data_IF_265431896749
#
_entry.id   IF_265431896749
#
_cell.length_a   1.000
_cell.length_b   1.000
_cell.length_c   1.000
_cell.angle_alpha   90.00
_cell.angle_beta   90.00
_cell.angle_gamma   90.00
#
_symmetry.space_group_name_H-M   'P 1'
#
loop_
_entity.id
_entity.type
_entity.pdbx_description
1 polymer ?
#
# COMPACT_ATOMS: atom_id res chain seq x y z
N UNK A 1 -4.79 19.86 -3.19
CA UNK A 1 -4.15 20.26 -4.76
C UNK A 1 -4.19 19.22 -5.37
N UNK A 2 -5.40 19.69 -6.94
CA UNK A 2 -5.53 18.93 -8.01
C UNK A 2 -4.33 19.06 -8.77
N UNK A 3 -3.28 17.79 -9.15
CA UNK A 3 -2.50 17.74 -10.39
C UNK A 3 -3.23 17.57 -11.98
N UNK A 4 -3.71 19.11 -12.33
CA UNK A 4 -4.41 18.92 -13.37
C UNK A 4 -3.27 18.75 -14.83
N UNK A 5 -2.02 17.93 -14.53
CA UNK A 5 -1.53 17.51 -16.04
C UNK A 5 -0.83 15.96 -16.08
N UNK A 6 -0.56 15.44 -17.10
CA UNK A 6 -0.02 14.80 -17.68
C UNK A 6 1.01 13.43 -16.47
N UNK A 7 1.35 12.53 -17.25
CA UNK A 7 1.95 11.78 -15.96
C UNK A 7 3.49 12.23 -15.66
N UNK A 8 4.00 12.67 -16.66
CA UNK A 8 5.32 13.63 -16.29
C UNK A 8 5.33 14.37 -15.42
N UNK A 9 4.39 15.67 -15.20
CA UNK A 9 3.98 16.43 -14.25
C UNK A 9 3.78 15.78 -12.72
N UNK A 10 2.80 14.74 -13.10
CA UNK A 10 2.86 14.10 -11.61
C UNK A 10 4.18 13.01 -10.89
N UNK A 11 4.93 12.90 -11.93
CA UNK A 11 5.82 12.27 -11.75
C UNK A 11 7.49 13.40 -10.84
N UNK A 12 6.90 14.22 -11.30
CA UNK A 12 7.78 15.69 -11.13
C UNK A 12 7.35 16.02 -9.90
N UNK A 13 5.84 16.20 -9.20
CA UNK A 13 5.33 16.64 -8.30
C UNK A 13 4.97 16.46 -6.92
N UNK A 14 4.68 15.37 -7.38
CA UNK A 14 3.86 14.34 -6.07
C UNK A 14 4.84 14.13 -5.19
N UNK A 15 3.96 14.26 -4.09
CA UNK A 15 5.20 13.95 -2.60
C UNK A 15 4.46 13.27 -1.67
N UNK A 16 5.00 12.27 -0.92
CA UNK A 16 4.17 11.36 -0.20
C UNK A 16 4.91 11.74 1.31
N UNK A 17 4.53 12.27 2.23
CA UNK A 17 4.80 12.20 3.77
C UNK A 17 4.76 10.64 4.53
N UNK A 18 6.17 10.37 5.02
CA UNK A 18 5.82 9.16 5.87
C UNK A 18 5.89 9.32 7.31
N UNK A 19 4.97 9.12 7.74
CA UNK A 19 4.49 9.47 9.49
C UNK A 19 5.54 8.24 10.28
N UNK A 20 6.46 9.17 11.24
CA UNK A 20 7.46 8.58 11.78
C UNK A 20 7.62 7.59 12.60
N UNK A 21 5.78 7.44 13.41
CA UNK A 21 5.76 6.99 14.52
C UNK A 21 5.88 5.11 14.11
N UNK A 22 5.50 4.75 15.20
CA UNK A 22 5.88 3.05 15.29
C UNK A 22 7.14 2.44 15.10
N UNK A 23 7.36 1.25 15.99
CA UNK A 23 8.35 0.72 15.54
C UNK A 23 8.21 -0.77 14.98
N UNK A 24 9.31 -1.11 14.41
CA UNK A 24 9.70 -2.19 13.24
C UNK A 24 9.23 -3.18 14.31
N UNK A 25 8.75 -4.82 14.31
CA UNK A 25 8.79 -4.63 12.45
C UNK A 25 7.13 -4.46 11.94
N UNK A 26 6.95 -4.01 12.87
CA UNK A 26 5.39 -3.65 12.38
C UNK A 26 4.84 -2.59 11.66
N UNK A 27 5.67 -1.89 11.70
CA UNK A 27 5.52 -0.34 11.15
C UNK A 27 6.81 -0.43 10.28
N UNK A 28 7.42 0.57 9.43
CA UNK A 28 8.19 1.15 8.68
C UNK A 28 9.33 0.05 8.04
N UNK A 29 8.58 -1.28 8.07
CA UNK A 29 9.44 -2.52 7.73
C UNK A 29 8.25 -3.44 6.95
N UNK A 30 8.59 -3.87 5.78
CA UNK A 30 7.50 -5.03 5.24
C UNK A 30 8.34 -6.67 4.62
N UNK A 31 7.81 -7.41 4.22
CA UNK A 31 8.44 -8.25 3.72
C UNK A 31 8.55 -8.09 2.15
N UNK A 32 9.99 -8.61 1.74
CA UNK A 32 10.89 -8.18 0.38
C UNK A 32 11.11 -9.66 0.16
N UNK A 33 10.10 -10.26 0.14
CA UNK A 33 10.12 -11.56 -0.25
C UNK A 33 8.78 -12.44 -0.65
N UNK A 34 8.65 -13.52 -1.31
CA UNK A 34 7.71 -13.93 -1.96
C UNK A 34 6.13 -13.26 -2.24
N UNK A 35 5.13 -13.30 -2.66
CA UNK A 35 4.14 -12.63 -3.14
C UNK A 35 3.66 -11.41 -2.06
N UNK A 36 4.73 -11.28 -1.21
CA UNK A 36 4.04 -9.68 -0.20
C UNK A 36 5.02 -8.91 -0.56
N UNK A 37 6.12 -9.50 -1.22
CA UNK A 37 7.46 -8.53 -1.40
C UNK A 37 7.12 -6.65 -1.94
N UNK A 38 6.52 -6.81 -3.09
CA UNK A 38 6.04 -5.37 -2.97
C UNK A 38 5.75 -4.47 -1.75
N UNK A 39 5.05 -4.61 -0.95
CA UNK A 39 4.76 -4.08 0.18
C UNK A 39 5.97 -3.44 0.80
N UNK A 40 7.14 -4.34 1.26
CA UNK A 40 7.98 -4.42 1.78
C UNK A 40 9.15 -3.33 0.47
N UNK A 41 9.19 -3.47 -0.53
CA UNK A 41 9.63 -2.78 -1.35
C UNK A 41 9.25 -1.25 -1.58
N UNK A 42 7.86 -0.95 -1.51
CA UNK A 42 7.72 0.33 -1.59
C UNK A 42 7.84 0.80 -0.55
N UNK A 43 8.07 0.65 0.70
CA UNK A 43 8.22 1.16 2.21
C UNK A 43 9.63 1.76 2.13
N UNK A 44 10.37 0.44 1.57
CA UNK A 44 12.08 0.76 1.28
C UNK A 44 12.75 1.72 0.86
N UNK A 45 11.84 1.90 -0.38
CA UNK A 45 12.32 2.47 -1.43
C UNK A 45 11.64 4.30 -1.22
N UNK A 46 10.89 4.62 -0.11
CA UNK A 46 10.14 5.34 -0.12
C UNK A 46 10.94 5.94 1.60
N UNK A 47 11.52 5.28 2.04
CA UNK A 47 11.54 5.63 3.48
C UNK A 47 13.39 5.99 3.03
N UNK A 48 14.09 5.20 2.25
CA UNK A 48 15.52 5.60 2.37
C UNK A 48 15.96 6.80 1.84
N UNK A 49 15.27 7.81 1.61
CA UNK A 49 15.27 9.17 1.36
C UNK A 49 15.65 9.56 -0.24
N UNK A 50 15.85 8.03 -1.31
CA UNK A 50 16.57 8.26 -2.61
C UNK A 50 15.10 8.94 -3.52
N UNK A 51 13.65 7.83 -3.21
CA UNK A 51 12.77 8.17 -4.26
C UNK A 51 12.61 9.99 -4.27
N UNK A 52 12.06 9.75 -5.00
CA UNK A 52 11.64 11.39 -6.11
C UNK A 52 10.44 11.68 -5.21
N UNK A 53 9.92 10.80 -5.26
CA UNK A 53 8.49 11.37 -4.25
C UNK A 53 8.42 11.20 -2.54
N UNK A 54 9.32 11.26 -2.13
CA UNK A 54 9.35 11.37 -0.56
C UNK A 54 9.55 12.83 0.02
N UNK A 55 8.30 13.50 0.68
CA UNK A 55 8.48 14.88 1.05
C UNK A 55 9.46 14.78 2.30
N UNK A 56 10.47 15.84 2.13
CA UNK A 56 11.24 16.30 3.16
C UNK A 56 10.44 17.13 4.29
N UNK A 57 9.38 17.62 3.80
CA UNK A 57 8.59 18.29 4.89
C UNK A 57 6.99 17.67 4.44
N UNK A 58 6.06 18.21 5.71
CA UNK A 58 4.61 17.46 5.30
C UNK A 58 4.05 18.34 4.70
N UNK A 59 4.14 19.72 4.83
CA UNK A 59 3.73 20.54 3.77
C UNK A 59 3.46 20.68 2.44
N UNK A 60 4.96 19.68 1.97
CA UNK A 60 4.66 19.42 0.60
C UNK A 60 4.24 18.51 -0.04
N UNK A 61 3.71 17.99 0.99
CA UNK A 61 3.49 16.52 0.75
C UNK A 61 1.32 16.07 -0.31
N UNK A 62 1.52 15.59 -1.18
CA UNK A 62 0.14 15.54 -1.52
C UNK A 62 -0.67 14.68 -0.83
N UNK A 63 0.24 13.38 -0.63
CA UNK A 63 -0.46 12.17 0.36
C UNK A 63 0.37 11.96 1.50
N UNK A 64 -0.21 11.01 2.21
CA UNK A 64 0.26 11.03 3.85
C UNK A 64 0.57 9.21 3.72
N UNK A 65 1.48 8.22 4.14
CA UNK A 65 1.75 6.95 3.78
C UNK A 65 1.77 6.88 5.40
N UNK A 66 0.65 6.27 5.74
CA UNK A 66 1.02 5.31 6.97
C UNK A 66 1.52 4.01 7.13
N UNK A 67 2.69 3.82 7.30
CA UNK A 67 4.22 2.67 7.18
C UNK A 67 3.24 1.42 8.07
N UNK A 68 2.61 0.68 7.98
CA UNK A 68 1.57 -0.26 8.68
C UNK A 68 1.89 -1.35 7.77
N UNK A 69 2.69 -2.28 8.37
CA UNK A 69 2.75 -3.94 7.76
C UNK A 69 1.55 -4.52 7.62
N UNK A 70 0.69 -4.84 7.21
CA UNK A 70 -0.61 -6.10 7.67
C UNK A 70 0.02 -7.02 7.42
N UNK A 71 1.36 -8.00 6.22
CA UNK A 71 1.86 -8.57 6.17
C UNK A 71 2.78 -9.35 7.42
N UNK A 72 3.05 -8.27 7.75
CA UNK A 72 4.19 -8.25 9.53
C UNK A 72 3.64 -8.80 10.72
N UNK A 73 1.94 -7.31 10.44
CA UNK A 73 0.94 -7.62 11.53
C UNK A 73 0.57 -9.29 11.73
N UNK A 74 0.20 -10.03 10.33
CA UNK A 74 0.14 -11.11 10.45
C UNK A 74 0.67 -12.21 10.87
N UNK A 75 2.31 -11.93 10.38
CA UNK A 75 3.14 -12.53 10.64
C UNK A 75 3.71 -12.95 12.20
N UNK A 76 3.67 -11.77 13.08
CA UNK A 76 4.04 -11.63 14.65
C UNK A 76 3.29 -11.82 15.45
N UNK A 77 2.16 -11.58 15.18
CA UNK A 77 0.88 -11.57 16.33
C UNK A 77 0.04 -12.86 15.94
N UNK A 78 -0.21 -13.20 14.85
CA UNK A 78 -0.54 -14.59 14.53
C UNK A 78 -0.26 -15.67 14.42
N UNK A 79 1.17 -15.76 15.01
CA UNK A 79 2.36 -17.34 14.57
C UNK A 79 2.16 -17.92 16.30
N UNK A 80 2.05 -18.81 16.67
CA UNK A 80 1.18 -19.68 15.97
C UNK A 80 -0.44 -19.23 15.91
N UNK A 81 -1.10 -19.80 14.68
CA UNK A 81 -2.57 -19.33 14.43
C UNK A 81 -3.67 -20.29 14.99
N UNK A 82 -4.01 -19.57 16.01
CA UNK A 82 -5.00 -20.33 17.28
C UNK A 82 -6.39 -19.23 16.83
N UNK A 83 -6.78 -18.53 16.00
CA UNK A 83 -7.81 -17.99 15.91
C UNK A 83 -7.31 -16.66 14.18
N UNK A 84 -8.62 -16.97 13.81
CA UNK A 84 -8.90 -15.62 12.68
C UNK A 84 -9.65 -14.60 12.84
N UNK A 85 -9.67 -14.42 14.40
CA UNK A 85 -10.20 -12.76 14.82
C UNK A 85 -9.24 -11.88 14.03
N UNK A 86 -10.20 -10.52 13.84
CA UNK A 86 -9.24 -9.57 13.27
C UNK A 86 -8.86 -8.43 14.23
N UNK A 87 -9.42 -8.62 15.80
CA UNK A 87 -9.24 -8.24 16.85
C UNK A 87 -7.68 -7.73 17.03
N UNK A 88 -7.01 -8.50 16.86
CA UNK A 88 -5.00 -7.69 17.05
C UNK A 88 -4.92 -7.06 15.77
N UNK A 89 -5.28 -7.34 14.42
CA UNK A 89 -5.16 -6.14 13.27
C UNK A 89 -5.80 -5.17 13.54
N UNK A 90 -7.18 -5.19 13.91
CA UNK A 90 -8.08 -3.93 14.20
C UNK A 90 -7.27 -2.89 15.15
N UNK A 91 -6.61 -3.35 16.47
CA UNK A 91 -6.05 -2.79 17.67
C UNK A 91 -5.21 -1.95 17.49
N UNK A 92 -3.87 -2.74 16.14
CA UNK A 92 -3.04 -1.87 15.76
C UNK A 92 -3.24 -1.15 15.02
N UNK A 93 -3.89 -1.72 13.60
CA UNK A 93 -3.86 -0.32 12.85
C UNK A 93 -4.29 0.54 13.17
N UNK A 94 -5.46 0.57 14.19
CA UNK A 94 -6.24 1.86 14.97
C UNK A 94 -5.46 2.76 15.46
N UNK A 95 -4.67 1.41 16.71
CA UNK A 95 -4.15 2.19 17.30
C UNK A 95 -2.63 3.42 17.07
N UNK A 96 -2.41 2.92 15.91
CA UNK A 96 -1.35 3.60 14.41
C UNK A 96 -1.68 4.75 14.39
N UNK A 97 -3.25 4.66 13.85
CA UNK A 97 -4.02 6.00 12.84
C UNK A 97 -4.24 6.68 14.31
N UNK A 98 -4.55 6.51 15.44
CA UNK A 98 -4.98 7.52 16.13
C UNK A 98 -3.99 8.13 16.76
N UNK A 99 -2.68 7.28 16.89
CA UNK A 99 -1.64 8.03 17.42
C UNK A 99 -1.12 9.54 16.30
N UNK A 100 -1.22 8.99 14.92
CA UNK A 100 -0.75 10.22 14.02
C UNK A 100 -2.18 11.42 14.01
N UNK A 101 -3.27 10.87 14.14
CA UNK A 101 -4.28 11.70 14.07
C UNK A 101 -4.17 12.51 15.09
N UNK A 102 -3.86 12.04 16.95
CA UNK A 102 -4.25 13.04 17.29
C UNK A 102 -2.35 13.98 17.57
N UNK A 103 -1.59 13.23 17.04
CA UNK A 103 0.30 13.93 16.96
C UNK A 103 -0.07 14.97 15.97
N UNK A 104 -0.67 15.02 14.93
CA UNK A 104 -0.47 15.53 13.86
C UNK A 104 -1.68 16.09 13.37
N UNK A 105 -1.92 17.62 12.64
CA UNK A 105 -3.31 18.30 12.01
C UNK A 105 -3.95 17.29 10.40
N UNK A 106 -2.62 16.36 10.14
CA UNK A 106 -3.18 16.09 9.00
C UNK A 106 -4.01 15.36 8.78
N UNK A 107 -4.28 14.90 9.74
CA UNK A 107 -5.49 13.83 9.59
C UNK A 107 -6.80 14.58 9.21
N UNK A 108 -7.12 15.48 10.02
CA UNK A 108 -8.45 16.13 10.17
C UNK A 108 -8.60 17.14 9.38
N UNK A 109 -7.20 17.49 8.72
CA UNK A 109 -7.27 18.46 7.07
C UNK A 109 -8.27 17.72 6.07
N UNK A 110 -8.30 16.43 5.83
CA UNK A 110 -8.64 15.35 4.77
C UNK A 110 -9.42 14.54 5.20
N UNK A 111 -10.37 14.47 6.42
CA UNK A 111 -10.64 13.49 7.50
C UNK A 111 -10.38 12.11 7.27
N UNK A 112 -8.94 11.91 6.53
CA UNK A 112 -8.10 10.50 6.09
C UNK A 112 -8.18 10.76 5.13
N UNK A 113 -8.69 11.63 4.21
CA UNK A 113 -9.11 11.17 2.39
C UNK A 113 -7.53 11.25 1.48
N UNK A 114 -6.93 11.64 2.00
CA UNK A 114 -5.02 11.69 2.08
C UNK A 114 -3.92 11.06 2.52
N UNK A 115 -4.46 10.28 3.47
CA UNK A 115 -3.87 9.13 3.79
C UNK A 115 -4.15 7.74 3.23
N UNK A 116 -2.96 6.90 2.82
CA UNK A 116 -2.74 5.76 2.60
C UNK A 116 -2.32 4.61 3.70
N UNK A 117 -1.95 3.34 3.01
CA UNK A 117 -1.20 2.28 3.47
C UNK A 117 -1.35 1.25 2.02
N UNK A 118 -0.07 0.83 2.03
CA UNK A 118 0.30 -0.32 1.24
C UNK A 118 -0.03 -1.54 1.85
N UNK A 119 -0.60 -2.83 1.35
CA UNK A 119 -0.41 -3.93 1.71
C UNK A 119 -0.72 -5.07 0.47
N UNK A 120 -0.14 -6.40 0.52
CA UNK A 120 -0.70 -7.23 0.13
C UNK A 120 -0.82 -8.37 0.56
N UNK A 121 -1.42 -8.34 1.87
CA UNK A 121 -1.98 -9.53 2.50
C UNK A 121 -3.61 -9.41 2.09
N UNK A 122 -4.07 -10.43 2.41
CA UNK A 122 -5.62 -10.52 1.62
C UNK A 122 -6.50 -9.90 2.80
N UNK A 123 -5.78 -9.75 4.16
CA UNK A 123 -6.58 -9.28 5.61
C UNK A 123 -6.53 -7.58 5.67
N UNK A 124 -5.63 -7.11 4.58
CA UNK A 124 -5.85 -6.01 4.19
C UNK A 124 -7.27 -4.88 4.32
N UNK A 125 -8.06 -5.67 3.52
CA UNK A 125 -9.48 -5.03 3.24
C UNK A 125 -10.24 -4.53 4.27
N UNK A 126 -9.78 -5.58 5.60
CA UNK A 126 -10.67 -5.96 6.99
C UNK A 126 -10.23 -4.69 7.63
N UNK A 127 -9.12 -4.01 7.71
CA UNK A 127 -8.62 -3.01 8.48
C UNK A 127 -9.71 -1.59 8.52
N UNK A 128 -10.55 -1.34 7.92
CA UNK A 128 -11.57 -0.56 7.60
C UNK A 128 -12.73 -0.68 8.57
N UNK A 129 -12.78 -2.33 9.09
CA UNK A 129 -13.80 -2.68 10.24
C UNK A 129 -13.29 -1.92 11.38
N UNK A 130 -12.25 -1.60 11.42
CA UNK A 130 -11.28 -1.50 13.24
C UNK A 130 -12.44 -0.26 13.75
N UNK A 131 -12.97 0.91 12.51
CA UNK A 131 -13.78 2.19 12.76
C UNK A 131 -13.70 2.47 11.52
N UNK A 132 -15.05 2.25 11.19
CA UNK A 132 -15.67 2.41 9.90
C UNK A 132 -16.12 4.03 9.18
N UNK A 133 -15.73 4.62 10.84
CA UNK A 133 -16.57 6.14 10.27
C UNK A 133 -14.98 6.69 10.22
N UNK A 134 -13.83 6.45 10.85
CA UNK A 134 -12.50 6.84 11.16
C UNK A 134 -11.73 6.83 9.99
N UNK A 135 -12.09 5.40 9.46
CA UNK A 135 -11.63 4.76 8.29
C UNK A 135 -11.94 4.97 6.64
N UNK A 136 -13.16 5.91 6.61
CA UNK A 136 -14.46 5.80 5.98
C UNK A 136 -13.51 6.33 4.46
N UNK A 137 -12.72 7.67 4.81
CA UNK A 137 -12.08 7.92 3.62
C UNK A 137 -10.68 7.94 3.16
N UNK A 138 -10.11 7.13 4.25
CA UNK A 138 -8.30 6.58 3.66
C UNK A 138 -8.28 5.32 2.66
N UNK A 139 -7.60 5.85 1.80
CA UNK A 139 -6.96 5.56 0.86
C UNK A 139 -6.45 3.83 0.91
N UNK A 140 -6.87 3.00 0.39
CA UNK A 140 -6.32 1.20 0.50
C UNK A 140 -5.67 1.25 -1.04
N UNK A 141 -3.90 1.07 -1.25
CA UNK A 141 -3.25 0.50 -1.65
C UNK A 141 -3.40 -1.14 -1.70
N UNK A 142 -3.83 -1.81 -2.54
CA UNK A 142 -3.89 -3.02 -2.11
C UNK A 142 -3.68 -4.26 -3.35
N UNK A 143 -2.70 -5.46 -3.17
CA UNK A 143 -2.68 -5.93 -4.27
C UNK A 143 -3.90 -6.96 -4.44
N UNK A 144 -5.04 -7.15 -3.66
CA UNK A 144 -6.17 -7.64 -3.96
C UNK A 144 -7.05 -6.77 -4.41
N UNK A 145 -7.34 -6.43 -5.39
CA UNK A 145 -8.60 -5.48 -5.93
C UNK A 145 -9.71 -6.17 -6.55
N UNK A 146 -10.44 -7.08 -5.14
CA UNK A 146 -11.53 -7.29 -4.97
C UNK A 146 -12.75 -7.01 -4.58
N UNK A 147 -13.84 -6.28 -5.43
CA UNK A 147 -14.75 -5.58 -5.09
C UNK A 147 -15.58 -6.46 -4.02
N UNK A 148 -15.39 -7.50 -3.97
CA UNK A 148 -16.66 -8.63 -3.24
C UNK A 148 -15.81 -8.55 -1.76
N UNK A 149 -14.64 -8.29 -1.86
CA UNK A 149 -13.95 -7.95 -0.25
C UNK A 149 -14.04 -6.37 0.11
N UNK A 150 -14.72 -5.80 -0.24
CA UNK A 150 -15.04 -4.05 -0.55
C UNK A 150 -14.24 -3.46 -1.11
N UNK A 151 -13.21 -4.09 -1.96
CA UNK A 151 -12.28 -2.84 -3.13
C UNK A 151 -13.23 -1.70 -3.07
N UNK A 152 -13.24 -0.69 -3.69
CA UNK A 152 -13.80 0.47 -3.81
C UNK A 152 -12.92 1.33 -5.17
N UNK A 153 -13.30 1.09 -6.30
CA UNK A 153 -12.56 1.28 -7.29
C UNK A 153 -12.54 3.37 -7.29
N UNK A 154 -13.24 3.77 -6.70
CA UNK A 154 -13.38 5.44 -6.52
C UNK A 154 -12.38 5.61 -5.42
N UNK A 155 -11.89 5.30 -4.79
CA UNK A 155 -11.14 5.64 -3.81
C UNK A 155 -9.34 4.64 -3.52
N UNK A 156 -9.77 3.54 -3.54
CA UNK A 156 -8.71 2.36 -3.60
C UNK A 156 -7.86 2.40 -4.62
N UNK A 157 -6.63 1.74 -4.28
CA UNK A 157 -5.63 1.36 -5.64
C UNK A 157 -5.67 -0.10 -5.51
N UNK A 158 -5.43 -0.41 -6.88
CA UNK A 158 -4.91 -1.61 -7.34
C UNK A 158 -3.18 -1.68 -7.50
N UNK A 159 -2.29 -2.13 -6.35
CA UNK A 159 -0.93 -2.56 -7.24
C UNK A 159 -0.31 -4.06 -7.53
N UNK A 160 -0.21 -4.22 -8.68
CA UNK A 160 0.47 -5.75 -8.89
C UNK A 160 0.99 -6.41 -7.99
N UNK A 161 0.83 -7.64 -7.91
CA UNK A 161 1.59 -8.65 -6.90
C UNK A 161 3.01 -9.02 -7.47
N UNK A 162 3.69 -9.07 -6.55
CA UNK A 162 4.98 -9.35 -7.29
C UNK A 162 5.72 -10.34 -6.21
N UNK A 163 5.97 -11.13 -7.08
CA UNK A 163 6.54 -12.97 -6.00
C UNK A 163 8.07 -12.59 -6.65
N UNK A 164 8.54 -12.21 -5.27
CA UNK A 164 10.32 -12.77 -5.55
C UNK A 164 10.90 -13.50 -4.77
N UNK A 165 11.23 -14.50 -5.30
CA UNK A 165 12.12 -15.94 -4.56
C UNK A 165 13.33 -15.56 -3.37
N UNK A 166 13.13 -16.11 -2.40
CA UNK A 166 14.09 -16.21 -1.56
C UNK A 166 15.29 -16.28 -1.89
N UNK A 167 16.51 -15.78 -1.96
CA UNK A 167 18.03 -15.38 -2.01
C UNK A 167 18.48 -14.46 -2.71
N UNK A 168 18.84 -14.55 -4.25
CA UNK A 168 19.06 -13.74 -5.22
C UNK A 168 17.85 -13.25 -5.95
N UNK A 169 18.41 -11.94 -6.16
CA UNK A 169 17.40 -11.06 -6.62
C UNK A 169 18.12 -11.45 -8.24
N UNK A 170 16.94 -11.54 -9.50
CA UNK A 170 17.33 -11.83 -10.68
C UNK A 170 17.49 -10.30 -11.46
N UNK A 171 17.55 -10.32 -12.75
CA UNK A 171 18.28 -9.12 -13.60
C UNK A 171 17.07 -8.34 -13.52
N UNK A 172 17.26 -7.09 -13.13
CA UNK A 172 16.22 -5.96 -13.03
C UNK A 172 15.24 -6.00 -14.12
N UNK A 173 13.95 -6.25 -14.06
CA UNK A 173 13.07 -5.89 -15.08
C UNK A 173 12.81 -4.93 -15.76
N UNK A 174 13.60 -4.00 -16.06
CA UNK A 174 13.68 -2.50 -16.73
C UNK A 174 12.41 -2.81 -17.71
N UNK A 175 11.48 -2.11 -17.47
CA UNK A 175 10.44 -1.34 -18.27
C UNK A 175 11.11 -0.32 -19.57
N UNK A 176 11.63 -0.58 -20.75
CA UNK A 176 12.64 0.09 -21.23
C UNK A 176 11.71 1.13 -22.12
N UNK A 177 10.42 1.29 -21.95
CA UNK A 177 9.91 2.39 -22.35
C UNK A 177 9.10 3.31 -21.87
N UNK A 178 9.49 4.68 -22.21
CA UNK A 178 8.75 6.05 -21.68
C UNK A 178 7.57 5.86 -21.48
N UNK A 179 6.63 6.51 -20.98
CA UNK A 179 5.85 6.45 -21.03
C UNK A 179 4.61 7.22 -21.82
N UNK A 180 5.70 7.65 -23.04
CA UNK A 180 4.97 7.86 -24.17
C UNK A 180 4.75 6.89 -25.62
N UNK A 181 5.70 5.84 -25.34
CA UNK A 181 5.40 5.02 -26.71
C UNK A 181 5.16 3.81 -25.95
N UNK A 182 4.50 3.81 -24.92
CA UNK A 182 3.40 2.58 -24.30
C UNK A 182 2.39 2.50 -25.28
N UNK A 183 1.77 1.80 -25.93
CA UNK A 183 0.67 1.43 -26.61
C UNK A 183 -0.34 0.69 -25.58
N UNK A 184 0.15 -0.34 -24.68
CA UNK A 184 -0.27 -1.36 -24.54
C UNK A 184 -1.19 -0.36 -22.62
N UNK A 185 -1.84 -0.26 -22.46
CA UNK A 185 -2.60 0.62 -20.96
C UNK A 185 -2.51 -0.69 -19.76
N UNK A 186 -2.85 -1.82 -20.17
CA UNK A 186 -3.48 -3.19 -19.14
C UNK A 186 -1.79 -4.12 -19.56
N UNK A 187 -1.65 -4.64 -18.10
CA UNK A 187 -0.60 -5.70 -18.10
C UNK A 187 -1.27 -6.78 -17.40
N UNK A 188 -1.08 -8.09 -17.54
CA UNK A 188 -1.34 -9.35 -17.06
C UNK A 188 -0.49 -10.47 -16.73
N UNK A 189 -0.15 -10.55 -15.59
CA UNK A 189 0.66 -11.69 -15.00
C UNK A 189 0.05 -12.45 -14.12
N UNK A 190 0.14 -14.13 -14.39
CA UNK A 190 -0.34 -14.86 -13.13
C UNK A 190 -0.88 -15.97 -13.69
N UNK A 191 -0.83 -17.21 -13.11
CA UNK A 191 -0.86 -18.35 -13.32
C UNK A 191 -2.17 -18.58 -13.30
N UNK A 192 -2.84 -19.75 -13.96
CA UNK A 192 -4.17 -19.96 -14.09
C UNK A 192 -5.16 -20.69 -13.06
N UNK A 193 -5.10 -19.60 -12.12
CA UNK A 193 -6.10 -19.40 -11.05
C UNK A 193 -7.12 -18.84 -10.88
N UNK A 194 -8.71 -19.43 -10.74
CA UNK A 194 -9.69 -18.38 -10.59
C UNK A 194 -10.46 -18.50 -12.08
N UNK A 195 -12.15 -18.58 -12.18
CA UNK A 195 -12.40 -18.81 -13.75
C UNK A 195 -12.07 -17.42 -14.47
N UNK A 196 -12.28 -16.06 -14.23
CA UNK A 196 -11.29 -15.07 -15.05
C UNK A 196 -10.41 -14.69 -15.23
N UNK A 197 -9.22 -15.35 -15.06
CA UNK A 197 -7.75 -15.76 -15.15
C UNK A 197 -7.60 -16.89 -16.44
N UNK A 198 -8.83 -17.73 -16.53
CA UNK A 198 -8.99 -18.67 -17.74
C UNK A 198 -9.24 -18.11 -19.15
N UNK A 199 -10.13 -17.26 -18.92
CA UNK A 199 -10.59 -16.54 -20.55
C UNK A 199 -9.14 -15.35 -20.26
N UNK A 200 -8.89 -14.89 -19.56
CA UNK A 200 -7.52 -14.03 -20.18
C UNK A 200 -6.26 -14.87 -20.54
N UNK A 201 -5.93 -15.97 -20.34
CA UNK A 201 -4.72 -16.84 -20.78
C UNK A 201 -4.81 -17.88 -22.13
N UNK A 202 -6.47 -17.59 -22.15
CA UNK A 202 -6.92 -18.00 -24.00
C UNK A 202 -6.28 -17.17 -24.77
#
# INVERSE_FOLDING_TARGET
RVLKRSQIEMEKKFKVWVYREGETPLIHTGPMKNIYSIEGQFMDEIERGMSPFAASHPDEAHAFLLPVSIANVVHYLYRPLVTYSRDQLHKVFLDYVNVVAHKYPYWNRSLGADHFFVSCHDWAPDVSGANPKLLKNMIRVLCNANTSEGFLPQRDVSIPEINIPPGHLGPPRLSRAPGHDRTILAFFAGGSHGHIRKVLLQ
#
